data_IF_106966927968
#
_entry.id   IF_106966927968
#
_cell.length_a   1.000
_cell.length_b   1.000
_cell.length_c   1.000
_cell.angle_alpha   90.00
_cell.angle_beta   90.00
_cell.angle_gamma   90.00
#
_symmetry.space_group_name_H-M   'P 1'
#
loop_
_entity.id
_entity.type
_entity.pdbx_description
1 polymer ?
#
# COMPACT_ATOMS: atom_id res chain seq x y z
N UNK A 1 3.19 9.73 30.37
CA UNK A 1 1.31 9.79 30.40
C UNK A 1 0.52 9.27 29.51
N UNK A 2 -0.30 9.04 29.80
CA UNK A 2 -1.49 7.77 29.10
C UNK A 2 -2.07 8.82 28.04
N UNK A 3 -2.01 8.53 26.91
CA UNK A 3 -2.81 9.47 25.83
C UNK A 3 -4.60 9.66 26.33
N UNK A 4 -4.48 10.66 26.31
CA UNK A 4 -6.32 11.40 26.60
C UNK A 4 -6.41 12.10 25.04
N UNK A 5 -7.94 12.11 24.92
CA UNK A 5 -8.55 12.26 23.72
C UNK A 5 -8.76 14.05 24.33
N UNK A 6 -9.03 14.21 25.94
CA UNK A 6 -9.79 15.46 26.32
C UNK A 6 -8.55 16.71 26.11
N UNK A 7 -7.40 16.36 25.84
CA UNK A 7 -6.84 17.55 25.93
C UNK A 7 -5.09 17.49 24.46
N UNK A 8 -5.58 16.55 23.63
CA UNK A 8 -5.02 16.31 22.80
C UNK A 8 -3.96 17.63 21.90
N UNK A 9 -4.43 18.42 22.18
CA UNK A 9 -3.42 19.59 21.42
C UNK A 9 -2.14 19.86 22.68
N UNK A 10 -2.44 20.13 23.87
CA UNK A 10 -1.60 20.58 24.96
C UNK A 10 -0.67 19.23 25.09
N UNK A 11 -1.12 17.55 24.70
CA UNK A 11 -0.21 16.81 24.64
C UNK A 11 0.48 16.96 23.22
N UNK A 12 -0.11 17.52 22.02
CA UNK A 12 1.02 17.07 21.28
C UNK A 12 2.00 18.64 21.11
N UNK A 13 1.51 19.89 21.56
CA UNK A 13 2.77 21.21 22.15
C UNK A 13 3.15 20.29 23.06
N UNK A 14 3.59 19.44 24.50
CA UNK A 14 4.73 18.67 25.40
C UNK A 14 5.36 17.93 24.23
N UNK A 15 5.17 17.06 23.79
CA UNK A 15 5.66 16.25 23.12
C UNK A 15 6.28 16.41 22.02
N UNK A 16 5.96 18.28 21.20
CA UNK A 16 6.70 19.12 20.07
C UNK A 16 7.96 19.53 21.04
N UNK A 17 7.64 19.79 22.63
CA UNK A 17 8.41 20.19 23.11
C UNK A 17 9.82 19.46 23.38
N UNK A 18 9.26 18.40 23.93
CA UNK A 18 9.94 17.25 24.50
C UNK A 18 11.27 16.68 23.67
N UNK A 19 10.62 16.97 21.68
CA UNK A 19 11.48 16.40 20.73
C UNK A 19 11.84 17.09 20.22
N UNK A 20 11.92 18.44 20.49
CA UNK A 20 13.03 19.85 20.29
C UNK A 20 14.07 19.94 21.00
N UNK A 21 13.92 19.79 22.61
CA UNK A 21 14.98 19.58 23.56
C UNK A 21 15.75 18.13 22.77
N UNK A 22 15.16 16.89 22.42
CA UNK A 22 15.92 15.97 22.24
C UNK A 22 16.84 16.16 21.13
N UNK A 23 16.43 16.70 19.58
CA UNK A 23 17.19 17.21 18.58
C UNK A 23 16.86 18.35 18.43
N UNK A 24 17.74 18.89 19.30
CA UNK A 24 18.16 20.57 19.45
C UNK A 24 18.37 21.49 17.62
N UNK A 25 18.68 20.37 16.74
CA UNK A 25 19.08 20.46 15.42
C UNK A 25 18.31 20.59 14.42
N UNK A 26 17.01 20.16 15.29
CA UNK A 26 16.09 19.71 13.78
C UNK A 26 15.88 20.62 12.74
N UNK A 27 16.27 21.87 12.57
CA UNK A 27 15.85 22.56 11.47
C UNK A 27 17.04 22.35 10.65
N UNK A 28 18.19 22.36 10.91
CA UNK A 28 19.60 21.62 9.98
C UNK A 28 18.74 20.32 9.53
N UNK A 29 18.62 19.25 10.11
CA UNK A 29 18.64 18.51 9.78
C UNK A 29 17.42 18.27 8.63
N UNK A 30 16.28 18.72 9.04
CA UNK A 30 14.89 18.83 8.44
C UNK A 30 15.33 19.40 6.91
N UNK A 31 16.61 20.73 6.96
CA UNK A 31 17.10 20.79 5.62
C UNK A 31 17.49 19.85 4.76
N UNK A 32 18.43 18.99 5.43
CA UNK A 32 19.03 17.92 4.83
C UNK A 32 18.37 16.84 4.47
N UNK A 33 17.87 16.74 5.18
CA UNK A 33 16.32 15.44 4.37
C UNK A 33 15.51 16.01 3.37
N UNK A 34 15.32 17.28 3.42
CA UNK A 34 14.89 18.14 1.84
C UNK A 34 15.07 18.24 0.76
N UNK A 35 16.67 18.12 0.92
CA UNK A 35 17.75 18.45 -0.21
C UNK A 35 17.79 16.85 -0.31
N UNK A 36 17.59 15.70 0.33
CA UNK A 36 17.50 14.37 -0.04
C UNK A 36 15.95 14.20 -0.58
N UNK A 37 15.28 14.48 -0.41
CA UNK A 37 14.06 13.84 -0.57
C UNK A 37 13.54 15.17 -2.05
N UNK A 38 14.46 16.15 -2.51
CA UNK A 38 14.43 16.90 -3.71
C UNK A 38 15.04 16.30 -5.12
N UNK A 39 16.27 15.17 -4.30
CA UNK A 39 16.99 14.64 -5.60
C UNK A 39 16.03 13.44 -5.57
N UNK A 40 15.44 12.76 -4.89
CA UNK A 40 14.72 11.84 -4.90
C UNK A 40 13.46 12.02 -5.87
N UNK A 41 12.52 13.25 -5.48
CA UNK A 41 11.41 13.52 -6.51
C UNK A 41 12.38 13.62 -8.15
N UNK A 42 13.12 14.38 -8.66
CA UNK A 42 14.36 14.40 -9.58
C UNK A 42 14.41 13.17 -9.95
N UNK A 43 15.09 12.17 -9.67
CA UNK A 43 14.92 10.73 -9.50
C UNK A 43 13.94 10.24 -10.21
N UNK A 44 12.19 10.35 -9.67
CA UNK A 44 10.80 9.83 -9.45
C UNK A 44 10.58 10.53 -11.39
N UNK A 45 10.50 12.05 -10.98
CA UNK A 45 10.41 12.53 -12.50
C UNK A 45 11.14 12.68 -13.93
N UNK A 46 12.52 11.90 -13.50
CA UNK A 46 13.26 11.41 -14.56
C UNK A 46 12.68 9.64 -15.15
N UNK A 47 12.39 8.94 -14.02
CA UNK A 47 12.25 7.35 -14.45
C UNK A 47 10.82 7.58 -15.10
N UNK A 48 9.83 8.39 -14.72
CA UNK A 48 8.70 8.48 -14.99
C UNK A 48 8.60 8.77 -16.35
N UNK A 49 9.60 9.79 -17.05
CA UNK A 49 9.96 9.91 -18.67
C UNK A 49 9.96 9.11 -19.31
N UNK A 50 10.90 8.20 -18.73
CA UNK A 50 11.55 6.80 -19.14
C UNK A 50 10.51 5.95 -19.34
N UNK A 51 9.55 5.83 -18.85
CA UNK A 51 8.12 4.96 -18.51
C UNK A 51 7.69 4.97 -17.25
N UNK A 52 8.14 4.57 -15.83
CA UNK A 52 7.67 4.41 -14.98
C UNK A 52 8.65 4.66 -13.73
N UNK A 53 8.31 5.38 -12.81
CA UNK A 53 9.37 4.90 -11.84
C UNK A 53 9.17 3.90 -10.22
N UNK A 54 7.77 3.03 -10.92
CA UNK A 54 7.59 1.98 -10.17
C UNK A 54 8.32 1.06 -10.68
N UNK A 55 9.25 0.29 -9.97
CA UNK A 55 9.49 -1.20 -10.28
C UNK A 55 8.71 -2.32 -10.84
N UNK A 56 8.77 -2.46 -11.89
CA UNK A 56 7.67 -3.88 -12.64
C UNK A 56 8.79 -5.07 -12.87
N UNK A 57 8.35 -5.53 -12.29
CA UNK A 57 8.66 -7.58 -12.74
C UNK A 57 7.22 -8.01 -12.83
N UNK A 58 7.83 -9.30 -13.95
CA UNK A 58 7.30 -10.59 -14.19
C UNK A 58 6.95 -11.67 -13.01
N UNK A 59 5.76 -11.79 -12.55
CA UNK A 59 6.14 -12.98 -11.53
C UNK A 59 7.14 -14.24 -12.13
N UNK A 60 6.75 -14.88 -13.44
CA UNK A 60 7.67 -15.46 -13.68
C UNK A 60 9.11 -15.26 -13.64
N UNK A 61 9.52 -14.23 -13.38
CA UNK A 61 11.08 -14.01 -13.18
C UNK A 61 11.94 -14.38 -11.89
N UNK A 62 10.79 -14.15 -10.60
CA UNK A 62 11.17 -13.73 -9.42
C UNK A 62 9.76 -14.90 -8.62
N UNK A 63 9.50 -15.92 -9.05
CA UNK A 63 8.55 -16.66 -8.17
C UNK A 63 9.61 -17.94 -7.76
N UNK A 64 10.16 -18.50 -8.53
CA UNK A 64 10.90 -19.70 -7.73
C UNK A 64 12.48 -18.50 -7.40
N UNK A 65 12.87 -17.96 -7.29
CA UNK A 65 14.14 -17.47 -6.76
C UNK A 65 14.08 -15.84 -5.88
N UNK A 66 13.24 -15.41 -6.26
CA UNK A 66 12.73 -14.27 -5.29
C UNK A 66 13.24 -12.93 -6.43
N UNK A 67 13.47 -11.99 -5.42
CA UNK A 67 14.48 -10.43 -6.24
C UNK A 67 15.82 -10.75 -5.86
N UNK A 68 16.35 -10.43 -6.70
CA UNK A 68 18.01 -10.21 -6.45
C UNK A 68 18.22 -9.24 -5.66
N UNK A 69 19.57 -8.98 -5.26
CA UNK A 69 19.89 -7.71 -4.51
C UNK A 69 19.56 -6.43 -5.19
N UNK A 70 19.95 -6.33 -6.32
CA UNK A 70 19.60 -4.51 -6.93
C UNK A 70 17.99 -4.60 -7.08
N UNK A 71 17.27 -5.58 -7.52
CA UNK A 71 15.45 -5.73 -7.61
C UNK A 71 15.18 -5.17 -5.97
N UNK A 72 15.83 -5.97 -4.84
CA UNK A 72 15.26 -4.99 -3.26
C UNK A 72 15.17 -4.26 -3.19
N UNK A 73 16.81 -3.28 -3.94
CA UNK A 73 16.82 -2.55 -3.50
C UNK A 73 16.02 -1.11 -4.26
N UNK A 74 16.01 -1.45 -5.77
CA UNK A 74 14.99 -0.78 -6.52
C UNK A 74 13.28 -1.10 -5.71
N UNK A 75 13.06 -1.82 -5.05
CA UNK A 75 11.89 -1.91 -4.36
C UNK A 75 11.41 -1.22 -3.06
N UNK A 76 12.82 -1.78 -1.88
CA UNK A 76 13.17 -0.72 -0.65
C UNK A 76 13.14 0.82 -1.04
N UNK A 77 13.98 1.33 -2.09
CA UNK A 77 14.19 3.02 -2.34
C UNK A 77 12.56 3.31 -3.05
N UNK A 78 11.98 2.81 -4.06
CA UNK A 78 10.33 3.04 -4.45
C UNK A 78 9.55 2.69 -3.15
N UNK A 79 9.51 2.07 -2.37
CA UNK A 79 8.31 1.69 -1.45
C UNK A 79 7.32 0.84 -1.90
N UNK A 80 7.38 0.16 -3.37
CA UNK A 80 6.73 -0.17 -3.84
C UNK A 80 7.28 -0.88 -5.19
N UNK A 81 6.60 -1.99 -6.21
CA UNK A 81 6.79 -2.89 -7.01
C UNK A 81 5.12 -2.97 -7.55
N UNK A 82 5.45 -3.56 -9.06
CA UNK A 82 4.48 -4.03 -9.67
C UNK A 82 4.93 -5.37 -10.46
N UNK A 83 4.15 -6.29 -9.84
CA UNK A 83 4.60 -7.91 -10.08
C UNK A 83 3.47 -8.20 -11.02
N UNK A 84 3.75 -8.46 -12.53
CA UNK A 84 2.95 -8.25 -13.76
C UNK A 84 2.60 -9.81 -13.79
N UNK A 85 1.62 -10.35 -14.35
CA UNK A 85 1.00 -11.69 -14.74
C UNK A 85 0.96 -12.83 -13.43
N UNK A 86 0.88 -12.10 -12.21
CA UNK A 86 0.55 -12.93 -10.69
C UNK A 86 -0.69 -13.81 -11.15
N UNK A 87 -1.66 -13.49 -11.05
CA UNK A 87 -2.71 -14.53 -11.42
C UNK A 87 -3.31 -14.37 -13.38
N UNK A 88 -3.77 -15.88 -13.78
CA UNK A 88 -4.17 -16.00 -14.88
C UNK A 88 -5.12 -15.05 -15.66
N UNK A 89 -4.82 -14.41 -16.96
CA UNK A 89 -5.57 -12.96 -16.89
C UNK A 89 -7.33 -13.41 -17.00
N UNK A 90 -7.06 -14.68 -17.81
CA UNK A 90 -8.69 -15.08 -18.43
C UNK A 90 -9.22 -15.34 -17.23
N UNK A 91 -8.64 -16.26 -15.91
CA UNK A 91 -9.34 -16.14 -14.87
C UNK A 91 -9.84 -15.53 -13.75
N UNK A 92 -8.73 -13.86 -13.74
CA UNK A 92 -9.28 -12.66 -13.23
C UNK A 92 -10.63 -12.51 -14.29
N UNK A 93 -10.67 -12.09 -15.49
CA UNK A 93 -11.62 -12.12 -15.76
C UNK A 93 -12.64 -12.32 -15.26
N UNK A 94 -13.35 -13.89 -15.53
CA UNK A 94 -13.94 -14.75 -14.73
C UNK A 94 -14.33 -14.54 -13.71
N UNK A 95 -13.51 -14.01 -12.25
CA UNK A 95 -13.70 -14.08 -11.43
C UNK A 95 -13.93 -12.84 -11.16
N UNK A 96 -13.82 -12.20 -11.99
CA UNK A 96 -14.34 -10.18 -11.73
C UNK A 96 -15.54 -10.38 -12.58
N UNK A 97 -16.21 -10.98 -13.21
CA UNK A 97 -17.87 -10.96 -13.77
C UNK A 97 -18.57 -11.86 -12.53
N UNK A 98 -18.13 -13.17 -11.69
CA UNK A 98 -18.59 -13.65 -10.73
C UNK A 98 -18.75 -12.58 -9.61
N UNK A 99 -17.57 -12.07 -9.50
CA UNK A 99 -18.20 -10.74 -8.59
C UNK A 99 -19.33 -9.55 -8.70
N UNK A 100 -18.97 -9.66 -10.17
CA UNK A 100 -20.02 -8.37 -10.17
C UNK A 100 -21.78 -8.77 -10.18
N UNK A 101 -21.89 -10.34 -10.81
CA UNK A 101 -22.98 -10.48 -10.80
C UNK A 101 -23.12 -11.27 -8.95
N UNK A 102 -22.32 -11.49 -8.26
CA UNK A 102 -22.44 -11.44 -7.06
C UNK A 102 -23.11 -10.49 -6.42
N UNK A 103 -22.02 -9.37 -6.68
CA UNK A 103 -22.83 -8.27 -6.05
C UNK A 103 -24.15 -7.96 -6.82
N UNK A 104 -24.84 -7.66 -7.74
CA UNK A 104 -25.95 -7.48 -8.15
C UNK A 104 -26.99 -8.40 -7.65
N UNK A 105 -26.84 -9.91 -7.85
CA UNK A 105 -28.08 -10.71 -7.05
C UNK A 105 -28.22 -10.79 -5.96
N UNK A 106 -27.23 -10.37 -4.92
CA UNK A 106 -27.01 -10.06 -3.30
C UNK A 106 -28.44 -8.64 -3.34
N UNK A 107 -28.43 -8.06 -3.82
CA UNK A 107 -29.15 -7.07 -3.69
C UNK A 107 -28.53 -5.80 -3.11
N UNK A 108 -27.08 -6.10 -3.22
CA UNK A 108 -25.90 -4.91 -2.67
C UNK A 108 -26.21 -2.89 -2.62
N UNK A 109 -26.52 -2.83 -3.94
CA UNK A 109 -26.95 -1.62 -4.09
C UNK A 109 -28.22 -1.05 -3.35
N UNK A 110 -29.18 -2.08 -3.02
CA UNK A 110 -30.36 -1.49 -2.71
C UNK A 110 -30.48 -2.03 -1.11
N UNK A 111 -29.70 -2.80 -0.45
CA UNK A 111 -29.08 -2.51 0.98
C UNK A 111 -28.28 -0.63 1.20
N UNK A 112 -29.00 -0.13 1.71
CA UNK A 112 -28.19 1.30 2.21
C UNK A 112 -27.14 0.42 3.41
N UNK A 113 -25.82 0.61 3.41
CA UNK A 113 -24.84 -0.06 4.44
C UNK A 113 -25.35 1.49 5.38
N UNK A 114 -25.49 0.84 6.89
CA UNK A 114 -25.48 2.27 7.83
C UNK A 114 -23.85 1.72 8.12
N UNK A 115 -23.01 2.66 7.42
CA UNK A 115 -21.93 2.74 7.30
C UNK A 115 -21.78 3.81 8.55
N UNK A 116 -21.36 3.52 10.00
CA UNK A 116 -20.75 4.28 11.24
C UNK A 116 -19.57 4.64 10.44
N UNK A 117 -18.47 4.74 9.60
CA UNK A 117 -17.54 4.91 8.90
C UNK A 117 -17.13 6.09 8.58
N UNK A 118 -17.10 7.47 8.43
CA UNK A 118 -17.21 8.59 7.65
C UNK A 118 -15.41 8.72 7.38
N UNK A 119 -14.59 7.28 7.16
CA UNK A 119 -13.55 7.72 7.28
C UNK A 119 -13.36 8.12 5.46
N UNK A 120 -14.33 8.02 4.61
CA UNK A 120 -14.34 8.48 2.94
C UNK A 120 -15.56 8.94 2.84
N UNK A 121 -15.93 9.70 3.89
CA UNK A 121 -16.81 11.06 3.39
C UNK A 121 -16.47 12.21 2.36
N UNK A 122 -15.27 12.20 2.27
CA UNK A 122 -15.35 13.36 0.76
C UNK A 122 -15.71 12.69 -0.40
N UNK A 123 -15.90 11.79 -0.76
CA UNK A 123 -15.79 10.44 -2.23
C UNK A 123 -17.22 10.97 -2.48
N UNK A 124 -17.86 11.97 -2.86
CA UNK A 124 -19.12 12.10 -3.52
C UNK A 124 -18.92 11.05 -5.15
N UNK A 125 -19.92 10.16 -4.44
CA UNK A 125 -20.36 9.51 -5.85
C UNK A 125 -21.53 8.41 -5.46
N UNK A 126 -22.69 8.51 -6.16
CA UNK A 126 -23.94 7.88 -5.98
C UNK A 126 -23.57 6.47 -5.95
N UNK A 127 -22.39 5.61 -5.96
CA UNK A 127 -21.88 4.24 -5.87
C UNK A 127 -20.91 4.29 -5.31
N UNK A 128 -21.03 3.11 -3.85
CA UNK A 128 -19.91 2.99 -3.02
C UNK A 128 -18.50 2.53 -3.91
N UNK A 129 -17.24 3.68 -3.98
CA UNK A 129 -15.73 2.94 -4.71
C UNK A 129 -15.56 1.76 -4.22
N UNK A 130 -15.89 1.85 -2.62
CA UNK A 130 -15.80 0.27 -1.38
C UNK A 130 -16.64 -0.33 -1.02
N UNK A 131 -16.25 -1.74 -1.29
CA UNK A 131 -17.67 -2.60 -1.26
C UNK A 131 -16.90 -3.12 0.22
N UNK A 132 -17.62 -3.10 1.03
CA UNK A 132 -17.91 -4.69 2.37
C UNK A 132 -18.19 -5.63 2.42
N UNK A 133 -17.57 -6.22 1.37
CA UNK A 133 -17.58 -7.46 0.87
C UNK A 133 -16.15 -8.07 0.96
N UNK A 134 -16.33 -9.57 2.08
CA UNK A 134 -15.29 -10.25 2.42
C UNK A 134 -15.05 -11.55 1.85
N UNK A 135 -15.63 -11.94 1.66
CA UNK A 135 -16.03 -13.37 1.41
C UNK A 135 -16.59 -14.08 0.00
N UNK A 136 -16.59 -13.20 -0.81
CA UNK A 136 -16.72 -13.21 -2.65
C UNK A 136 -15.75 -14.13 -2.96
N UNK A 137 -16.47 -15.55 -3.89
CA UNK A 137 -15.62 -17.14 -4.56
C UNK A 137 -14.33 -16.39 -5.14
N UNK A 138 -14.23 -15.12 -5.80
CA UNK A 138 -13.52 -14.62 -6.25
C UNK A 138 -12.21 -13.93 -5.44
N UNK A 139 -12.92 -13.65 -4.76
CA UNK A 139 -12.02 -12.81 -3.53
C UNK A 139 -11.15 -14.27 -2.55
N UNK A 140 -12.05 -15.33 -2.08
CA UNK A 140 -10.89 -16.76 -2.03
C UNK A 140 -10.08 -17.38 -2.33
N UNK A 141 -10.61 -17.00 -3.92
CA UNK A 141 -9.87 -17.76 -5.10
C UNK A 141 -8.26 -16.76 -5.13
N UNK A 142 -8.88 -15.40 -5.37
CA UNK A 142 -6.94 -14.97 -5.40
C UNK A 142 -6.19 -15.19 -4.22
N UNK A 143 -7.10 -15.43 -3.02
CA UNK A 143 -5.89 -15.66 -1.72
C UNK A 143 -5.30 -16.64 -1.60
N UNK A 144 -6.12 -17.67 -2.27
CA UNK A 144 -5.67 -19.27 -2.26
C UNK A 144 -4.88 -19.57 -3.33
N UNK A 145 -5.07 -18.81 -4.20
CA UNK A 145 -4.04 -19.04 -5.52
C UNK A 145 -2.76 -19.18 -5.26
N UNK A 146 -1.69 -20.71 -5.81
CA UNK A 146 -1.02 -20.72 -5.94
C UNK A 146 0.59 -19.57 -6.04
N UNK A 147 -0.13 -19.16 -6.82
CA UNK A 147 1.01 -18.28 -7.27
C UNK A 147 1.23 -16.95 -6.38
N UNK A 148 -0.39 -16.10 -5.19
CA UNK A 148 -0.29 -15.02 -4.50
C UNK A 148 0.48 -16.02 -3.19
N UNK A 149 0.26 -17.41 -2.99
CA UNK A 149 1.68 -17.49 -1.73
C UNK A 149 2.89 -17.76 -1.84
N UNK A 150 3.30 -18.00 -3.24
CA UNK A 150 4.88 -17.81 -3.61
C UNK A 150 5.18 -16.29 -4.73
N UNK A 151 4.38 -15.16 -4.38
CA UNK A 151 5.23 -14.05 -4.63
C UNK A 151 5.76 -13.63 -3.65
N UNK A 152 7.23 -13.28 -3.96
CA UNK A 152 8.33 -12.77 -2.90
C UNK A 152 7.64 -11.40 -2.45
N UNK A 153 6.41 -11.14 -2.08
CA UNK A 153 5.73 -9.94 -1.30
C UNK A 153 6.06 -9.76 -0.05
N UNK A 154 6.69 -10.32 0.60
CA UNK A 154 6.64 -10.59 2.23
C UNK A 154 7.29 -9.64 2.74
N UNK A 155 7.48 -8.85 3.63
CA UNK A 155 8.21 -7.89 4.24
C UNK A 155 9.34 -8.14 4.72
N UNK A 156 9.05 -9.88 5.11
CA UNK A 156 10.69 -10.54 4.76
C UNK A 156 11.47 -11.13 4.15
N UNK A 157 11.04 -10.91 3.14
CA UNK A 157 12.33 -10.71 1.89
C UNK A 157 12.54 -9.49 1.54
N UNK A 158 12.32 -8.61 1.94
CA UNK A 158 13.12 -7.00 2.00
C UNK A 158 13.39 -6.38 3.56
N UNK A 159 13.35 -7.40 4.51
CA UNK A 159 13.41 -6.81 5.92
C UNK A 159 14.44 -8.25 6.35
N UNK A 160 15.97 -7.32 6.31
CA UNK A 160 16.84 -7.89 7.51
C UNK A 160 16.30 -8.18 9.08
N UNK A 161 15.94 -9.63 8.84
CA UNK A 161 14.95 -9.96 10.16
C UNK A 161 15.90 -9.88 11.73
N UNK A 162 17.35 -9.91 11.29
CA UNK A 162 18.71 -10.47 11.90
C UNK A 162 19.15 -9.00 12.16
N UNK A 163 18.81 -7.87 12.07
CA UNK A 163 19.54 -6.78 12.32
C UNK A 163 18.61 -5.85 13.39
N UNK A 164 17.38 -6.07 14.27
CA UNK A 164 16.93 -5.35 15.05
C UNK A 164 17.48 -5.85 16.61
#
# INVERSE_FOLDING_TARGET
MALSMENLPKQVQDFKKALKTKVPDYSRRFEQIEEAMEKEVLRIQQEERLGSAIPQFAFSDIAENGFDEAQKQQVLRAGGCIIRGTLPAADVTAHNEKLSRYIVENGYYEHTPTVEDNYFSQLNSDKPQLFGIYWSQAQIWARQHPNMATTPSSPESFVDVERW
#
